data_IF_243203414744
#
_entry.id   IF_243203414744
#
_cell.length_a   1.000
_cell.length_b   1.000
_cell.length_c   1.000
_cell.angle_alpha   90.00
_cell.angle_beta   90.00
_cell.angle_gamma   90.00
#
_symmetry.space_group_name_H-M   'P 1'
#
loop_
_entity.id
_entity.type
_entity.pdbx_description
1 polymer ?
#
# COMPACT_ATOMS: atom_id res chain seq x y z
N UNK A 1 20.40 -8.98 3.05
CA UNK A 1 19.85 -9.59 2.63
C UNK A 1 18.52 -8.75 1.60
N UNK A 2 17.35 -8.55 2.54
CA UNK A 2 16.27 -7.99 2.14
C UNK A 2 16.32 -6.71 1.27
N UNK A 3 17.80 -5.80 1.59
CA UNK A 3 17.82 -4.70 0.52
C UNK A 3 17.96 -5.18 -0.51
N UNK A 4 19.01 -5.87 -0.96
CA UNK A 4 19.93 -6.59 -2.34
C UNK A 4 18.90 -6.77 -3.20
N UNK A 5 17.40 -7.91 -2.23
CA UNK A 5 16.34 -8.12 -3.07
C UNK A 5 15.39 -7.05 -3.31
N UNK A 6 15.37 -5.81 -2.63
CA UNK A 6 14.41 -5.22 -3.25
C UNK A 6 15.48 -4.49 -4.07
N UNK A 7 16.88 -3.96 -4.36
CA UNK A 7 17.28 -3.01 -5.44
C UNK A 7 17.44 -3.91 -6.58
N UNK A 8 17.20 -5.34 -6.66
CA UNK A 8 17.38 -6.23 -7.93
C UNK A 8 15.71 -6.16 -8.58
N UNK A 9 14.93 -6.22 -7.44
CA UNK A 9 13.71 -6.39 -8.12
C UNK A 9 12.97 -4.85 -8.65
N UNK A 10 13.27 -3.65 -7.90
CA UNK A 10 13.40 -2.95 -8.99
C UNK A 10 14.37 -2.14 -10.01
N UNK A 11 15.67 -2.39 -9.87
CA UNK A 11 16.51 -2.45 -11.40
C UNK A 11 16.02 -3.37 -13.00
N UNK A 12 15.84 -4.50 -12.08
CA UNK A 12 15.51 -5.69 -12.99
C UNK A 12 14.05 -6.28 -12.91
N UNK A 13 13.32 -5.20 -12.82
CA UNK A 13 11.40 -6.08 -13.25
C UNK A 13 11.49 -6.94 -14.02
N UNK A 14 10.35 -7.87 -13.80
CA UNK A 14 10.45 -9.19 -14.89
C UNK A 14 11.86 -10.36 -15.15
N UNK A 15 13.12 -9.59 -14.81
CA UNK A 15 14.48 -10.61 -14.94
C UNK A 15 14.03 -11.24 -13.78
N UNK A 16 14.93 -10.50 -13.27
CA UNK A 16 14.98 -11.19 -11.51
C UNK A 16 13.76 -11.71 -10.67
N UNK A 17 14.00 -12.64 -10.07
CA UNK A 17 13.01 -13.48 -9.47
C UNK A 17 13.11 -13.21 -7.96
N UNK A 18 12.10 -12.16 -7.19
CA UNK A 18 11.73 -12.14 -5.78
C UNK A 18 12.05 -13.30 -5.31
N UNK A 19 12.81 -12.55 -4.23
CA UNK A 19 13.57 -13.97 -3.27
C UNK A 19 12.37 -13.54 -1.65
N UNK A 20 11.58 -14.64 -1.96
CA UNK A 20 10.25 -14.18 -0.45
C UNK A 20 11.12 -14.36 0.78
N UNK A 21 12.18 -15.37 0.83
CA UNK A 21 12.70 -15.79 2.31
C UNK A 21 13.91 -14.64 2.75
N UNK A 22 14.15 -13.90 1.76
CA UNK A 22 14.88 -12.39 1.66
C UNK A 22 14.08 -11.27 3.05
N UNK A 23 12.30 -11.73 2.77
CA UNK A 23 11.77 -10.77 3.11
C UNK A 23 11.58 -11.01 4.83
N UNK A 24 10.76 -9.62 5.26
CA UNK A 24 10.85 -9.40 6.69
C UNK A 24 9.11 -10.57 7.14
N UNK A 25 9.33 -10.90 8.25
CA UNK A 25 8.12 -11.87 8.41
C UNK A 25 6.87 -11.34 8.00
N UNK A 26 6.70 -10.70 7.78
CA UNK A 26 5.28 -10.17 7.67
C UNK A 26 4.95 -9.63 6.09
N UNK A 27 5.79 -10.01 5.27
CA UNK A 27 5.86 -9.78 3.79
C UNK A 27 5.81 -11.48 3.43
N UNK A 28 6.51 -12.00 4.15
CA UNK A 28 6.88 -13.60 3.93
C UNK A 28 6.15 -14.42 3.77
N UNK A 29 4.63 -14.01 5.36
CA UNK A 29 3.34 -14.44 5.23
C UNK A 29 2.48 -13.82 5.02
N UNK A 30 2.35 -12.47 4.39
CA UNK A 30 1.57 -11.41 4.10
C UNK A 30 0.13 -11.35 5.19
N UNK A 31 1.00 -11.67 5.81
CA UNK A 31 -0.01 -11.06 7.13
C UNK A 31 0.95 -10.32 9.02
N UNK A 32 0.51 -9.84 9.65
CA UNK A 32 1.39 -8.80 10.51
C UNK A 32 1.63 -10.02 11.52
N UNK A 33 2.56 -10.26 12.27
CA UNK A 33 2.87 -10.83 13.49
C UNK A 33 2.70 -9.99 14.24
N UNK A 34 1.97 -10.29 15.75
CA UNK A 34 1.07 -9.98 17.13
C UNK A 34 2.43 -9.95 18.30
N UNK A 35 2.17 -9.45 19.45
CA UNK A 35 2.74 -9.28 20.16
C UNK A 35 2.97 -10.98 20.77
N UNK A 36 1.59 -11.56 20.82
CA UNK A 36 2.04 -12.90 21.08
C UNK A 36 2.21 -14.22 20.50
N UNK A 37 2.77 -13.58 19.38
CA UNK A 37 2.84 -14.82 17.82
C UNK A 37 1.83 -15.28 17.04
N UNK A 38 0.42 -14.67 17.48
CA UNK A 38 -0.50 -14.28 16.29
C UNK A 38 -0.44 -13.75 15.26
N UNK A 39 -1.10 -13.73 14.20
CA UNK A 39 -1.35 -12.65 13.17
C UNK A 39 -2.31 -12.33 12.69
N UNK A 40 -2.09 -10.83 12.03
CA UNK A 40 -3.79 -10.49 11.74
C UNK A 40 -3.30 -10.28 9.93
N UNK A 41 -4.76 -9.75 9.71
CA UNK A 41 -5.22 -10.07 8.01
C UNK A 41 -6.15 -9.16 7.79
N UNK A 42 -5.59 -8.23 7.00
CA UNK A 42 -5.94 -7.12 6.27
C UNK A 42 -6.42 -7.24 4.94
N UNK A 43 -7.48 -7.47 4.35
CA UNK A 43 -8.10 -6.94 2.71
C UNK A 43 -7.67 -6.27 2.57
N UNK A 44 -7.96 -6.02 0.78
CA UNK A 44 -7.64 -4.68 0.38
C UNK A 44 -9.14 -4.02 0.57
N UNK A 45 -9.09 -2.71 0.59
CA UNK A 45 -10.44 -1.88 0.39
C UNK A 45 -10.01 -0.80 -0.37
N UNK A 46 -10.47 -0.70 -1.53
CA UNK A 46 -9.84 0.09 -2.50
C UNK A 46 -10.76 1.17 -2.03
N UNK A 47 -9.70 2.56 -1.90
CA UNK A 47 -10.11 3.98 -1.91
C UNK A 47 -11.56 4.00 -0.24
N UNK A 48 -11.29 2.38 0.52
CA UNK A 48 -11.99 2.73 1.65
C UNK A 48 -13.52 2.26 1.56
N UNK A 49 -14.00 1.98 0.04
CA UNK A 49 -15.46 1.55 -0.36
C UNK A 49 -16.10 0.33 -0.12
N UNK A 50 -16.62 -0.58 0.37
CA UNK A 50 -17.39 -1.44 0.38
C UNK A 50 -18.72 -1.82 0.10
N UNK A 51 -19.43 -2.87 -0.20
CA UNK A 51 -20.67 -3.28 0.04
C UNK A 51 -20.80 -4.15 0.96
N UNK A 52 -22.43 -3.63 1.53
CA UNK A 52 -22.69 -4.69 1.97
C UNK A 52 -22.57 -6.27 2.13
N UNK A 53 -23.05 -7.09 1.44
CA UNK A 53 -22.51 -8.14 0.85
C UNK A 53 -21.31 -8.64 1.23
N UNK A 54 -20.02 -7.57 1.15
CA UNK A 54 -18.54 -7.39 1.39
C UNK A 54 -18.56 -7.93 2.81
N UNK A 55 -19.05 -6.92 3.23
CA UNK A 55 -18.50 -6.85 4.89
C UNK A 55 -19.89 -7.72 5.58
N UNK A 56 -20.64 -8.41 4.76
CA UNK A 56 -21.12 -9.74 5.30
C UNK A 56 -19.82 -10.39 6.02
N UNK A 57 -19.52 -10.86 3.92
CA UNK A 57 -18.35 -12.11 3.86
C UNK A 57 -17.18 -11.87 5.09
N UNK A 58 -17.15 -11.03 5.19
CA UNK A 58 -15.88 -10.19 6.41
C UNK A 58 -16.48 -10.82 7.57
N UNK A 59 -17.74 -10.66 7.95
CA UNK A 59 -18.13 -11.14 9.35
C UNK A 59 -18.54 -12.73 9.45
N UNK A 60 -18.56 -13.23 8.41
CA UNK A 60 -18.87 -14.71 8.29
C UNK A 60 -17.63 -15.48 8.49
N UNK A 61 -16.57 -14.66 7.68
CA UNK A 61 -15.17 -15.57 7.93
C UNK A 61 -15.20 -15.18 9.30
N UNK A 62 -14.73 -14.08 9.83
CA UNK A 62 -14.44 -13.84 11.12
C UNK A 62 -15.22 -14.83 12.51
N UNK A 63 -16.53 -14.97 11.67
CA UNK A 63 -16.93 -15.79 12.85
C UNK A 63 -16.18 -17.24 12.55
N UNK A 64 -16.50 -17.75 11.38
CA UNK A 64 -15.44 -18.97 10.81
C UNK A 64 -14.25 -19.53 11.39
N UNK A 65 -13.80 -18.58 11.43
CA UNK A 65 -12.51 -18.43 12.34
C UNK A 65 -11.49 -18.37 13.28
N UNK A 66 -13.08 -18.07 14.02
CA UNK A 66 -13.12 -17.45 15.47
C UNK A 66 -11.92 -16.43 15.88
N UNK A 67 -11.60 -15.54 15.36
CA UNK A 67 -11.06 -14.12 14.79
C UNK A 67 -11.68 -13.22 16.47
N UNK A 68 -10.66 -13.49 17.38
CA UNK A 68 -10.75 -12.54 18.15
C UNK A 68 -11.28 -11.09 18.19
N UNK A 69 -10.70 -10.49 17.50
CA UNK A 69 -10.95 -9.23 17.64
C UNK A 69 -10.82 -7.94 15.81
N UNK A 70 -12.00 -7.54 15.81
CA UNK A 70 -12.12 -6.81 14.10
C UNK A 70 -11.73 -5.80 14.32
N UNK A 71 -11.17 -4.82 13.49
CA UNK A 71 -10.85 -3.49 14.12
C UNK A 71 -10.80 -2.32 12.60
N UNK A 72 -11.43 -1.63 12.94
CA UNK A 72 -11.66 -0.42 11.51
C UNK A 72 -9.86 0.42 11.81
N UNK A 73 -9.25 0.32 10.75
CA UNK A 73 -8.33 1.26 10.56
C UNK A 73 -8.18 2.49 10.46
N UNK A 74 -7.05 3.37 10.81
CA UNK A 74 -6.83 4.38 9.77
C UNK A 74 -6.91 4.90 8.90
N UNK A 75 -6.89 3.76 8.19
CA UNK A 75 -6.77 3.60 6.55
C UNK A 75 -7.47 3.11 5.67
N UNK A 76 -8.87 2.99 6.12
CA UNK A 76 -10.31 2.61 6.02
C UNK A 76 -10.34 1.40 5.70
N UNK A 77 -9.45 0.75 6.48
CA UNK A 77 -9.65 -0.94 6.29
C UNK A 77 -10.18 -1.41 8.10
N UNK A 78 -10.45 -3.35 6.89
CA UNK A 78 -11.06 -3.73 8.56
C UNK A 78 -9.57 -4.79 9.01
N UNK A 79 -9.16 -4.63 10.33
CA UNK A 79 -8.02 -5.86 10.38
C UNK A 79 -8.85 -6.66 11.63
N UNK A 80 -8.20 -8.25 10.59
CA UNK A 80 -8.34 -9.41 11.76
C UNK A 80 -7.52 -9.58 12.69
N UNK A 81 -7.77 -9.38 13.93
CA UNK A 81 -6.30 -9.57 14.79
C UNK A 81 -6.44 -11.35 15.38
N UNK A 82 -5.61 -11.62 15.94
CA UNK A 82 -5.46 -12.56 16.60
C UNK A 82 -5.25 -14.20 16.36
N UNK A 83 -5.14 -14.57 14.60
CA UNK A 83 -5.23 -14.91 14.13
C UNK A 83 -3.74 -16.74 14.41
N UNK A 84 -4.21 -17.64 14.50
CA UNK A 84 -3.04 -18.28 14.22
C UNK A 84 -2.13 -18.67 13.08
N UNK A 85 -0.79 -19.12 13.32
CA UNK A 85 -0.40 -18.99 11.91
C UNK A 85 -0.68 -19.87 10.88
N UNK A 86 -1.29 -21.01 11.10
CA UNK A 86 -1.84 -22.22 10.16
C UNK A 86 -2.97 -21.84 9.64
N UNK A 87 -3.76 -21.18 10.21
CA UNK A 87 -4.87 -20.67 9.65
C UNK A 87 -5.22 -19.82 8.77
N UNK A 88 -3.91 -19.21 7.94
CA UNK A 88 -3.90 -17.89 7.57
C UNK A 88 -4.33 -18.06 6.12
N UNK A 89 -3.42 -19.63 5.67
CA UNK A 89 -4.26 -19.75 4.31
C UNK A 89 -5.71 -19.68 3.73
N UNK A 90 -6.41 -20.78 5.06
CA UNK A 90 -7.64 -20.84 4.79
C UNK A 90 -8.58 -19.44 4.65
N UNK A 91 -8.03 -18.77 5.67
CA UNK A 91 -8.34 -17.34 5.88
C UNK A 91 -8.54 -16.31 4.20
N UNK A 92 -7.02 -16.74 3.74
CA UNK A 92 -6.71 -16.04 3.06
C UNK A 92 -7.77 -16.70 1.19
N UNK A 93 -7.81 -17.59 1.55
CA UNK A 93 -9.07 -18.29 0.52
C UNK A 93 -10.48 -17.99 0.82
N UNK A 94 -11.37 -17.96 1.96
CA UNK A 94 -12.01 -17.48 1.98
C UNK A 94 -12.31 -16.00 1.65
N UNK A 95 -11.45 -15.26 2.03
CA UNK A 95 -11.37 -14.16 1.82
C UNK A 95 -11.04 -13.48 -0.23
N UNK A 96 -10.09 -13.90 -0.48
CA UNK A 96 -10.31 -14.80 -1.82
C UNK A 96 -11.56 -14.64 -2.59
N UNK A 97 -12.30 -15.89 -2.37
CA UNK A 97 -13.64 -16.31 -2.40
C UNK A 97 -14.72 -14.96 -2.49
N UNK A 98 -14.42 -14.40 -1.89
CA UNK A 98 -14.99 -13.58 -1.47
C UNK A 98 -14.55 -11.87 -2.41
N UNK A 99 -14.14 -12.14 -3.11
CA UNK A 99 -13.49 -10.55 -4.14
C UNK A 99 -12.54 -10.11 -3.24
N UNK A 100 -11.57 -10.34 -2.45
CA UNK A 100 -10.41 -9.67 -1.58
C UNK A 100 -9.38 -10.34 -2.31
N UNK A 101 -8.23 -9.09 -2.06
CA UNK A 101 -7.15 -8.97 -2.28
C UNK A 101 -6.62 -8.92 -1.17
N UNK A 102 -5.10 -9.29 -1.28
CA UNK A 102 -4.19 -9.16 0.12
C UNK A 102 -4.06 -7.07 0.10
N UNK A 103 -4.06 -6.70 1.79
CA UNK A 103 -3.94 -5.22 1.69
C UNK A 103 -2.60 -4.43 1.83
N UNK A 104 -1.51 -5.96 1.61
CA UNK A 104 -0.08 -5.69 2.10
C UNK A 104 0.48 -5.11 3.42
N UNK A 105 -0.48 -4.99 4.52
CA UNK A 105 -1.39 -3.97 5.57
C UNK A 105 0.45 -3.51 6.08
N UNK A 106 1.69 -4.32 6.30
CA UNK A 106 2.35 -4.16 7.07
C UNK A 106 4.04 -4.38 6.32
N UNK A 107 3.82 -4.39 4.95
CA UNK A 107 4.69 -4.68 3.92
C UNK A 107 5.01 -3.61 3.74
N UNK A 108 6.35 -3.48 3.45
CA UNK A 108 7.33 -2.26 2.78
C UNK A 108 6.96 -2.38 1.02
N UNK A 109 5.17 -1.36 1.66
CA UNK A 109 4.81 -1.38 0.26
C UNK A 109 4.15 -0.52 -0.12
N UNK A 110 3.50 -0.31 -0.96
CA UNK A 110 2.31 0.46 -0.79
C UNK A 110 1.12 -0.12 -0.11
N UNK A 111 0.92 0.71 1.37
CA UNK A 111 -0.45 0.18 2.07
C UNK A 111 -1.70 0.65 1.82
N UNK A 112 -1.84 1.86 1.84
CA UNK A 112 -3.26 2.22 1.75
C UNK A 112 -3.62 3.57 1.18
N UNK A 113 -4.65 3.85 -0.41
CA UNK A 113 -4.68 5.23 -0.59
C UNK A 113 -6.11 5.21 0.55
N UNK A 114 -6.18 6.85 1.19
CA UNK A 114 -7.00 7.05 2.20
C UNK A 114 -7.83 7.82 1.19
N UNK A 115 -9.23 7.84 1.64
CA UNK A 115 -9.86 9.12 0.72
C UNK A 115 -10.90 10.01 1.27
N UNK A 116 -11.85 10.89 1.42
CA UNK A 116 -12.68 11.15 1.94
C UNK A 116 -13.81 10.90 0.80
N UNK A 117 -15.24 11.54 0.80
CA UNK A 117 -16.30 10.43 0.06
C UNK A 117 -16.36 12.11 -0.92
N UNK A 118 -15.51 12.78 -1.19
CA UNK A 118 -15.34 13.47 -2.55
C UNK A 118 -16.25 14.58 -2.98
N UNK A 119 -16.69 14.71 -4.71
CA UNK A 119 -18.00 15.41 -4.77
C UNK A 119 -19.56 14.65 -4.70
N UNK A 120 -18.89 13.09 -5.01
CA UNK A 120 -20.19 12.59 -4.72
C UNK A 120 -20.91 12.74 -3.66
N UNK A 121 -20.84 12.69 -2.37
CA UNK A 121 -21.63 12.63 -1.52
C UNK A 121 -21.58 14.28 -0.47
N UNK A 122 -20.38 14.33 -0.50
CA UNK A 122 -20.06 15.92 0.24
C UNK A 122 -20.32 17.17 -0.49
N UNK A 123 -21.17 17.68 0.31
CA UNK A 123 -21.49 19.33 0.14
C UNK A 123 -20.60 20.75 -0.60
N UNK A 124 -19.32 19.55 0.14
CA UNK A 124 -17.97 20.39 -0.08
C UNK A 124 -16.91 20.48 -0.86
N UNK A 125 -17.39 18.81 -1.50
CA UNK A 125 -16.70 18.29 -2.43
C UNK A 125 -16.33 19.07 -3.77
N UNK A 126 -15.01 19.25 -3.97
CA UNK A 126 -14.92 20.06 -4.82
C UNK A 126 -14.75 19.36 -6.46
N UNK A 127 -13.95 18.06 -6.00
CA UNK A 127 -13.88 16.86 -7.22
C UNK A 127 -14.07 15.78 -6.85
N UNK A 128 -14.01 14.48 -7.86
CA UNK A 128 -14.19 13.11 -6.74
C UNK A 128 -12.90 12.89 -6.32
N UNK A 129 -12.99 13.02 -4.89
CA UNK A 129 -11.47 11.99 -4.67
C UNK A 129 -11.34 10.44 -4.50
N UNK A 130 -12.88 9.78 -4.10
CA UNK A 130 -12.91 8.63 -4.10
C UNK A 130 -12.44 7.74 -5.31
N UNK A 131 -12.97 8.28 -6.65
CA UNK A 131 -12.40 7.60 -7.95
C UNK A 131 -10.76 7.55 -7.70
N UNK A 132 -10.81 9.05 -7.90
CA UNK A 132 -9.08 9.16 -8.11
C UNK A 132 -8.45 8.69 -6.85
N UNK A 133 -8.28 8.26 -5.37
CA UNK A 133 -7.92 7.39 -4.81
C UNK A 133 -7.92 6.33 -5.35
N UNK A 134 -9.13 5.47 -5.79
CA UNK A 134 -9.14 4.11 -6.31
C UNK A 134 -8.36 3.85 -7.14
N UNK A 135 -7.84 5.25 -8.21
CA UNK A 135 -7.32 4.98 -9.46
C UNK A 135 -5.98 4.53 -9.02
N UNK A 136 -5.58 5.74 -8.14
CA UNK A 136 -4.02 5.85 -7.59
C UNK A 136 -4.00 3.95 -6.49
N UNK A 137 -4.79 3.98 -6.05
CA UNK A 137 -4.43 2.80 -5.45
C UNK A 137 -4.29 1.13 -6.41
N UNK A 138 -5.47 1.31 -7.48
CA UNK A 138 -4.94 0.08 -8.40
C UNK A 138 -4.11 0.18 -9.64
N UNK A 139 -3.55 1.64 -9.17
CA UNK A 139 -1.87 1.67 -9.99
C UNK A 139 -0.98 1.19 -9.56
N UNK A 140 -1.31 1.10 -7.97
CA UNK A 140 0.21 1.09 -7.48
C UNK A 140 0.12 -0.35 -6.26
N UNK A 141 -1.49 -0.94 -6.31
CA UNK A 141 -1.43 -2.20 -4.92
C UNK A 141 0.08 -2.87 -5.63
N UNK A 142 0.81 -3.96 -4.47
CA UNK A 142 1.30 -4.44 -4.91
C UNK A 142 3.06 -4.07 -5.64
N UNK A 143 3.28 -2.89 -5.05
CA UNK A 143 4.55 -2.26 -5.32
C UNK A 143 5.16 -2.10 -4.26
N UNK A 144 6.43 -2.79 -4.46
CA UNK A 144 7.63 -3.15 -3.23
C UNK A 144 8.31 -1.84 -3.34
N UNK A 145 8.81 -0.97 -1.87
CA UNK A 145 8.89 -0.09 -2.18
C UNK A 145 10.08 0.05 -0.80
N UNK A 146 11.30 1.42 -1.07
CA UNK A 146 12.35 0.95 0.43
C UNK A 146 11.56 0.89 1.60
N UNK A 147 10.67 1.75 2.05
CA UNK A 147 9.60 1.52 3.10
C UNK A 147 8.37 0.98 2.65
N UNK A 148 7.27 1.47 3.80
CA UNK A 148 6.04 1.84 3.91
C UNK A 148 5.38 3.01 3.28
N UNK A 149 4.84 2.90 2.35
CA UNK A 149 3.67 4.09 1.62
C UNK A 149 2.62 4.39 2.10
N UNK A 150 2.22 5.22 2.37
CA UNK A 150 0.98 5.67 2.40
C UNK A 150 0.44 6.84 1.55
N UNK A 151 -0.61 6.88 1.02
CA UNK A 151 -0.96 8.12 0.28
C UNK A 151 -2.67 8.08 0.77
N UNK A 152 -2.96 9.71 0.27
CA UNK A 152 -4.30 10.14 0.24
C UNK A 152 -5.15 11.12 -0.05
N UNK A 153 -6.46 10.79 -0.86
CA UNK A 153 -6.89 12.15 -1.98
C UNK A 153 -8.01 12.85 -1.24
N UNK A 154 -7.93 13.92 -0.91
CA UNK A 154 -9.10 14.55 -0.16
C UNK A 154 -9.66 15.74 -1.51
N UNK A 155 -11.02 15.43 -1.49
CA UNK A 155 -11.79 16.12 -2.59
C UNK A 155 -12.09 17.54 -2.10
N UNK A 156 -11.41 18.30 -1.34
CA UNK A 156 -11.18 19.71 -0.70
C UNK A 156 -10.33 19.98 0.18
N UNK A 157 -10.10 21.61 0.39
CA UNK A 157 -8.42 21.98 0.72
C UNK A 157 -9.37 21.50 2.25
N UNK A 158 -9.99 21.00 2.91
CA UNK A 158 -10.69 20.22 4.47
C UNK A 158 -10.01 19.07 4.34
N UNK A 159 -9.18 18.80 3.82
CA UNK A 159 -8.60 17.65 4.30
C UNK A 159 -8.83 16.43 5.01
N UNK A 160 -9.98 15.94 4.83
CA UNK A 160 -10.65 14.69 5.67
C UNK A 160 -10.04 13.87 5.47
N UNK A 161 -9.33 13.32 4.59
CA UNK A 161 -8.25 12.07 4.09
C UNK A 161 -6.62 11.90 4.69
N UNK A 162 -6.52 13.50 5.69
CA UNK A 162 -5.28 14.06 6.15
C UNK A 162 -4.26 14.29 5.17
N UNK A 163 -4.05 14.39 3.54
CA UNK A 163 -3.11 14.33 2.54
C UNK A 163 -2.38 14.95 2.89
N UNK A 164 -2.48 15.74 3.16
CA UNK A 164 -0.79 17.12 3.92
C UNK A 164 0.11 15.73 4.86
N UNK A 165 -0.21 14.74 5.45
CA UNK A 165 1.03 13.89 6.33
C UNK A 165 1.00 12.83 5.77
N UNK A 166 0.60 12.48 4.61
CA UNK A 166 0.97 10.91 3.61
C UNK A 166 2.31 11.11 3.15
N UNK A 167 2.84 9.97 2.85
CA UNK A 167 4.01 10.34 1.58
C UNK A 167 4.03 10.71 0.70
N UNK A 168 2.96 10.50 -0.05
CA UNK A 168 1.96 11.49 -0.73
C UNK A 168 0.68 11.62 -0.72
N UNK A 169 0.09 12.70 -0.80
CA UNK A 169 -0.74 13.77 -1.43
C UNK A 169 -1.82 14.33 -2.04
N UNK A 170 -2.54 14.03 -2.47
CA UNK A 170 -3.71 14.89 -3.51
C UNK A 170 -4.87 15.57 -2.65
N UNK A 171 -4.67 17.11 -3.09
CA UNK A 171 -5.72 17.66 -2.46
C UNK A 171 -6.59 18.35 -3.66
N UNK A 172 -7.88 17.99 -3.88
CA UNK A 172 -8.84 19.11 -4.88
C UNK A 172 -9.10 20.38 -4.51
N UNK A 173 -8.73 21.24 -5.62
CA UNK A 173 -9.18 22.80 -5.44
C UNK A 173 -9.78 22.86 -6.53
N UNK A 174 -10.96 23.96 -6.66
CA UNK A 174 -11.76 24.37 -7.87
C UNK A 174 -10.69 24.18 -9.15
N UNK A 175 -10.17 24.71 -8.88
CA UNK A 175 -8.46 24.94 -10.36
C UNK A 175 -8.12 23.91 -10.55
N UNK A 176 -8.39 22.25 -9.89
CA UNK A 176 -7.32 21.26 -10.09
C UNK A 176 -6.80 20.20 -9.12
N UNK A 177 -5.55 20.16 -8.79
CA UNK A 177 -5.37 19.43 -7.98
C UNK A 177 -3.51 19.68 -7.57
N UNK A 178 -4.02 19.78 -6.25
CA UNK A 178 -2.33 20.07 -5.79
C UNK A 178 -2.02 18.23 -5.39
N UNK A 179 -0.64 18.34 -5.56
CA UNK A 179 0.03 17.01 -5.59
C UNK A 179 0.85 17.18 -4.56
N UNK A 180 1.57 16.71 -3.12
CA UNK A 180 2.12 17.11 -1.97
C UNK A 180 2.73 15.81 -2.03
N UNK A 181 3.98 16.38 -1.44
CA UNK A 181 4.98 14.85 -1.19
C UNK A 181 5.95 14.70 0.30
N UNK A 182 6.39 14.10 1.21
CA UNK A 182 7.10 13.44 1.96
C UNK A 182 6.99 13.98 3.44
N UNK A 183 5.35 13.64 3.18
CA UNK A 183 4.59 13.63 4.75
C UNK A 183 5.11 12.54 5.48
N UNK A 184 5.04 13.10 7.09
CA UNK A 184 4.96 11.77 8.14
C UNK A 184 3.91 11.85 9.14
N UNK A 185 2.78 11.40 9.03
CA UNK A 185 2.40 11.04 10.55
C UNK A 185 2.80 10.38 11.54
N UNK A 186 3.93 10.16 11.74
CA UNK A 186 5.07 8.99 12.59
C UNK A 186 5.57 9.97 13.76
N UNK A 187 6.59 8.83 14.27
CA UNK A 187 7.58 9.65 15.44
C UNK A 187 7.72 11.01 15.38
N UNK A 188 8.60 11.49 13.94
CA UNK A 188 8.52 12.80 13.76
C UNK A 188 7.81 13.65 12.44
N UNK A 189 6.41 14.18 13.49
CA UNK A 189 5.75 14.70 12.35
C UNK A 189 6.05 15.48 11.50
N UNK A 190 5.86 15.28 9.65
CA UNK A 190 6.11 16.23 9.06
C UNK A 190 4.96 16.54 7.90
N UNK A 191 4.99 17.68 7.95
CA UNK A 191 3.57 17.92 6.61
C UNK A 191 4.58 18.13 5.60
N UNK A 192 3.49 17.65 4.56
CA UNK A 192 4.35 17.52 2.94
C UNK A 192 4.78 18.86 2.39
N UNK A 193 5.46 18.56 1.73
CA UNK A 193 6.05 19.96 0.66
C UNK A 193 4.82 20.05 -0.83
N UNK A 194 4.57 20.61 -1.12
CA UNK A 194 4.02 21.52 -2.42
C UNK A 194 4.72 21.07 -3.65
N UNK A 195 4.64 20.17 -4.45
CA UNK A 195 5.32 19.32 -5.60
C UNK A 195 4.81 20.05 -7.08
N UNK A 196 3.60 20.25 -7.35
CA UNK A 196 3.01 20.50 -8.44
C UNK A 196 1.55 20.71 -8.16
N UNK A 197 0.78 21.96 -8.95
CA UNK A 197 -1.01 22.01 -9.23
C UNK A 197 -0.58 21.16 -10.60
N UNK A 198 -1.95 20.67 -10.71
CA UNK A 198 -2.35 19.99 -12.12
C UNK A 198 -3.76 19.63 -12.71
N UNK A 199 -4.41 20.03 -13.39
CA UNK A 199 -5.66 20.26 -14.03
C UNK A 199 -6.29 18.60 -14.01
N UNK A 200 -5.93 17.55 -14.47
CA UNK A 200 -6.61 16.34 -14.74
C UNK A 200 -6.40 15.05 -13.78
N UNK A 201 -7.34 13.95 -13.52
CA UNK A 201 -6.70 13.19 -12.84
C UNK A 201 -5.37 12.31 -13.45
N UNK A 202 -5.35 11.77 -14.60
CA UNK A 202 -4.81 11.82 -15.68
C UNK A 202 -3.02 12.16 -15.34
N UNK A 203 -3.06 13.35 -15.48
CA UNK A 203 -1.74 14.12 -14.90
C UNK A 203 -1.51 13.60 -13.14
N UNK A 204 -2.73 13.59 -12.28
CA UNK A 204 -2.15 13.18 -10.70
C UNK A 204 -1.36 11.90 -10.51
N UNK A 205 -2.33 10.70 -11.88
CA UNK A 205 -1.49 9.44 -11.90
C UNK A 205 -0.18 9.87 -12.55
N UNK A 206 0.39 10.40 -13.73
CA UNK A 206 1.68 10.54 -14.22
C UNK A 206 2.75 10.94 -12.89
N UNK A 207 2.16 11.95 -12.52
CA UNK A 207 3.12 12.58 -11.04
C UNK A 207 3.10 11.70 -10.40
N UNK A 208 2.18 11.20 -10.01
CA UNK A 208 2.20 10.07 -9.04
C UNK A 208 3.20 8.77 -8.81
N UNK A 209 3.04 7.96 -10.50
CA UNK A 209 4.11 7.23 -10.69
C UNK A 209 5.52 7.45 -10.58
N UNK A 210 5.70 8.94 -11.34
CA UNK A 210 6.89 9.37 -11.69
C UNK A 210 7.66 9.35 -10.19
N UNK A 211 6.83 9.96 -9.16
CA UNK A 211 7.56 10.31 -7.88
C UNK A 211 7.59 9.11 -7.01
N UNK A 212 7.01 8.23 -7.23
CA UNK A 212 6.82 6.96 -6.94
C UNK A 212 8.19 6.16 -7.13
N UNK A 213 8.55 5.83 -8.97
CA UNK A 213 8.98 5.43 -9.48
C UNK A 213 10.91 5.94 -9.03
N UNK A 214 11.13 7.36 -8.66
CA UNK A 214 12.13 8.55 -8.56
C UNK A 214 12.94 7.88 -6.48
N UNK A 215 11.43 7.90 -5.85
CA UNK A 215 11.51 7.36 -4.77
C UNK A 215 12.06 5.82 -4.84
N UNK A 216 11.79 4.75 -5.50
CA UNK A 216 12.14 3.67 -5.74
C UNK A 216 13.57 3.32 -6.09
N UNK A 217 13.94 4.23 -6.89
CA UNK A 217 15.59 4.14 -7.59
C UNK A 217 16.40 5.00 -6.81
N UNK A 218 15.98 6.35 -5.98
CA UNK A 218 17.18 6.61 -4.98
C UNK A 218 17.27 6.60 -3.33
N UNK A 219 16.33 6.25 -3.34
CA UNK A 219 16.08 6.22 -2.23
C UNK A 219 16.71 4.96 -0.90
N UNK A 220 17.21 5.29 0.11
CA UNK A 220 17.82 4.14 0.62
C UNK A 220 16.79 2.83 1.07
N UNK A 221 17.49 1.74 0.64
CA UNK A 221 16.75 0.78 1.41
C UNK A 221 16.07 0.49 3.17
N UNK A 222 14.74 0.82 3.50
CA UNK A 222 14.44 1.76 4.88
C UNK A 222 14.10 2.83 5.14
N UNK A 223 14.72 3.86 4.20
CA UNK A 223 14.44 4.75 4.31
C UNK A 223 12.65 5.10 4.25
N UNK A 224 12.02 6.20 4.73
CA UNK A 224 10.63 6.64 4.82
C UNK A 224 10.90 8.12 3.28
N UNK A 225 9.88 8.45 2.52
CA UNK A 225 9.84 9.30 2.03
C UNK A 225 9.95 10.90 2.12
N UNK A 226 9.66 10.52 3.63
CA UNK A 226 10.14 12.06 4.27
C UNK A 226 11.73 12.62 4.76
N UNK A 227 12.34 11.53 4.88
CA UNK A 227 14.10 11.99 5.46
C UNK A 227 14.57 11.58 3.98
N UNK A 228 14.02 10.62 3.39
CA UNK A 228 15.09 11.23 1.48
C UNK A 228 14.30 12.65 0.89
N UNK A 229 13.12 12.93 1.34
CA UNK A 229 13.07 14.37 0.78
C UNK A 229 13.28 15.45 1.25
N UNK A 230 14.01 15.22 2.65
CA UNK A 230 14.99 16.25 3.59
C UNK A 230 16.04 16.02 3.34
N UNK A 231 16.76 14.96 2.60
CA UNK A 231 18.21 14.51 2.25
C UNK A 231 18.58 15.27 0.60
N UNK A 232 17.51 14.93 -0.19
CA UNK A 232 17.69 15.09 -1.67
C UNK A 232 17.32 16.11 -1.85
N UNK A 233 16.34 17.14 -0.98
CA UNK A 233 15.53 18.46 -0.96
C UNK A 233 14.58 18.42 -2.38
N UNK A 234 13.44 19.14 -2.36
CA UNK A 234 11.94 19.52 -3.07
C UNK A 234 12.72 19.82 -4.11
N UNK A 235 13.75 21.17 -4.40
CA UNK A 235 14.46 21.16 -5.61
C UNK A 235 14.78 20.17 -6.34
N UNK A 236 15.55 19.29 -6.24
CA UNK A 236 16.07 18.42 -6.83
C UNK A 236 15.15 17.22 -7.13
N UNK A 237 13.93 17.35 -6.89
CA UNK A 237 12.85 16.20 -7.31
C UNK A 237 12.04 16.86 -7.80
N UNK A 238 11.63 18.79 -7.77
CA UNK A 238 11.10 19.56 -9.01
C UNK A 238 11.90 19.80 -10.44
N UNK A 239 13.05 19.85 -10.05
CA UNK A 239 13.95 19.21 -11.26
C UNK A 239 13.54 17.84 -12.07
N UNK A 240 13.50 17.00 -11.13
CA UNK A 240 13.72 16.02 -12.30
C UNK A 240 11.68 15.26 -12.77
N UNK A 241 11.29 15.89 -12.20
CA UNK A 241 9.65 15.70 -12.29
C UNK A 241 8.64 16.61 -13.11
N UNK A 242 8.91 17.82 -12.18
CA UNK A 242 8.16 19.28 -12.58
C UNK A 242 8.62 19.89 -13.85
N UNK A 243 10.09 20.47 -13.87
CA UNK A 243 10.69 21.03 -14.66
C UNK A 243 11.09 19.73 -15.96
N UNK A 244 11.68 18.51 -16.01
CA UNK A 244 11.85 17.83 -16.60
C UNK A 244 10.25 17.10 -16.94
N UNK A 245 9.47 17.68 -18.02
CA UNK A 245 8.59 16.35 -18.23
C UNK A 245 8.74 14.96 -19.29
N UNK A 246 9.75 15.24 -19.99
CA UNK A 246 10.40 13.43 -20.21
C UNK A 246 11.08 12.72 -19.38
N UNK A 247 11.92 13.33 -18.66
CA UNK A 247 12.24 12.00 -17.58
C UNK A 247 10.71 11.88 -16.78
N UNK A 248 10.07 12.52 -16.62
CA UNK A 248 8.76 12.23 -15.58
C UNK A 248 8.33 11.06 -16.03
N UNK A 249 7.77 11.25 -17.59
CA UNK A 249 7.24 10.55 -18.75
C UNK A 249 7.91 9.11 -18.46
N UNK A 250 9.43 9.00 -18.63
CA UNK A 250 9.91 7.88 -18.40
C UNK A 250 9.92 7.21 -16.88
N UNK A 251 10.37 7.76 -15.97
CA UNK A 251 9.85 7.77 -14.70
C UNK A 251 8.31 7.03 -14.87
N UNK A 252 7.32 7.32 -15.03
CA UNK A 252 6.08 7.52 -14.99
C UNK A 252 6.26 5.94 -16.05
N UNK A 253 6.15 5.86 -16.91
CA UNK A 253 6.97 4.51 -17.89
C UNK A 253 7.26 3.05 -17.06
N UNK A 254 8.43 3.49 -16.39
CA UNK A 254 8.95 2.50 -15.60
C UNK A 254 8.22 1.78 -14.50
N UNK A 255 7.63 3.04 -13.70
CA UNK A 255 6.64 2.58 -12.98
C UNK A 255 5.69 1.21 -13.43
N UNK A 256 4.66 1.72 -13.97
CA UNK A 256 3.72 1.22 -14.66
C UNK A 256 4.22 -0.31 -15.11
N UNK A 257 5.52 -0.33 -15.72
CA UNK A 257 6.28 -2.08 -16.70
C UNK A 257 6.48 -2.28 -15.40
N UNK A 258 6.52 -2.16 -14.33
CA UNK A 258 7.12 -2.92 -13.28
C UNK A 258 6.19 -3.20 -12.55
N UNK A 259 4.62 -2.64 -12.31
CA UNK A 259 3.66 -2.94 -11.35
C UNK A 259 3.29 -4.19 -12.30
N UNK A 260 3.50 -4.57 -13.88
CA UNK A 260 2.78 -5.83 -14.47
C UNK A 260 3.48 -7.03 -13.59
N UNK A 261 4.71 -7.29 -12.93
CA UNK A 261 5.39 -8.14 -12.10
C UNK A 261 4.90 -8.15 -10.81
N UNK A 262 4.22 -7.05 -10.30
CA UNK A 262 4.49 -6.91 -8.81
C UNK A 262 3.64 -6.99 -8.19
N UNK A 263 1.90 -6.51 -8.89
CA UNK A 263 0.49 -6.66 -9.01
C UNK A 263 -0.02 -7.79 -9.04
N UNK A 264 0.45 -9.13 -8.19
CA UNK A 264 0.44 -10.68 -8.34
C UNK A 264 -0.30 -10.48 -7.04
N UNK A 265 -1.64 -11.09 -6.47
CA UNK A 265 -2.26 -10.90 -5.05
C UNK A 265 -1.24 -12.45 -4.28
N UNK A 266 -0.72 -12.23 -3.68
CA UNK A 266 -0.30 -13.55 -2.92
C UNK A 266 -0.46 -14.73 -2.00
N UNK A 267 -2.33 -14.09 -1.92
CA UNK A 267 -3.08 -14.75 -1.43
C UNK A 267 -3.49 -16.02 -1.92
N UNK A 268 -3.90 -15.83 -3.34
CA UNK A 268 -4.04 -16.88 -3.71
C UNK A 268 -3.01 -18.28 -4.48
N UNK A 269 -1.95 -18.07 -4.14
CA UNK A 269 -0.69 -19.32 -4.27
C UNK A 269 -1.07 -19.52 -3.20
N UNK A 270 -0.72 -18.81 -2.52
CA UNK A 270 -0.61 -19.15 -0.78
C UNK A 270 -1.90 -20.11 -0.01
N UNK A 271 -3.38 -19.68 -0.47
CA UNK A 271 -3.97 -20.43 -0.30
C UNK A 271 -4.46 -21.94 -1.28
N UNK A 272 -3.67 -21.70 -2.45
CA UNK A 272 -3.61 -23.16 -3.12
C UNK A 272 -2.77 -24.16 -2.96
N UNK A 273 -1.66 -23.48 -2.22
CA UNK A 273 -0.80 -24.37 -1.28
C UNK A 273 0.88 -24.32 -1.53
N UNK A 274 0.88 -23.23 -2.09
CA UNK A 274 2.58 -22.53 -2.15
C UNK A 274 3.30 -22.70 -0.98
N UNK A 275 4.33 -23.12 -0.47
CA UNK A 275 4.99 -23.10 0.98
C UNK A 275 4.07 -23.34 1.91
N UNK A 276 3.49 -24.62 2.03
CA UNK A 276 2.08 -25.34 2.84
C UNK A 276 3.19 -25.11 4.74
N UNK A 277 4.78 -25.42 4.08
CA UNK A 277 5.78 -25.93 5.86
C UNK A 277 5.92 -24.60 6.02
N UNK A 278 5.73 -23.35 5.78
CA UNK A 278 5.63 -22.03 6.69
C UNK A 278 4.85 -22.04 7.81
N UNK A 279 3.40 -22.29 7.05
CA UNK A 279 2.33 -22.75 8.12
C UNK A 279 2.04 -23.65 8.44
N UNK A 280 2.51 -25.14 8.39
CA UNK A 280 2.39 -26.03 9.54
C UNK A 280 3.17 -26.08 10.48
N UNK A 281 2.69 -26.28 11.91
CA UNK A 281 3.19 -26.36 13.27
C UNK A 281 4.35 -27.35 12.93
N UNK A 282 5.61 -27.18 13.40
CA UNK A 282 6.69 -28.24 13.84
C UNK A 282 6.00 -29.00 15.13
N UNK A 283 6.11 -30.60 14.36
CA UNK A 283 5.69 -31.44 15.40
C UNK A 283 6.83 -31.63 16.43
N UNK A 284 6.44 -31.09 17.73
CA UNK A 284 7.47 -31.49 18.49
C UNK A 284 7.60 -32.80 19.33
N UNK A 285 8.13 -33.79 18.79
CA UNK A 285 8.41 -35.07 18.87
C UNK A 285 8.79 -35.52 20.79
N UNK A 286 7.43 -35.34 21.37
CA UNK A 286 7.84 -36.08 22.42
C UNK A 286 9.01 -37.17 22.77
N UNK A 287 10.02 -36.52 23.29
CA UNK A 287 10.96 -38.17 23.35
C UNK A 287 10.58 -39.01 24.05
N UNK A 288 10.80 -40.07 23.57
CA UNK A 288 10.68 -41.74 24.21
C UNK A 288 11.25 -41.43 25.82
N UNK A 289 10.03 -41.75 26.47
CA UNK A 289 11.19 -41.09 28.09
C UNK A 289 11.95 -43.08 28.48
#
# INVERSE_FOLDING_TARGET
RPALNFYLVVAWPGEYADDYRSRFINERVHANIQKDGTYSVVPRIFGGETSPAQLRAIAEIAEKWEVPTVKVTGGQRIDLLGVKKEQLPGIWGDLARAGFVSGHAYGKAIRTVKTCVGSEWCRFGTQDSTTMGIEIEKMTWGSWMPHKVKMAVSGCPRNCAEATIKDLGVVAVDSGWEIHVGGNGGIKVRVTDFLVKVETMEEVLEYTAAFLQLYREEAHYLERTAPWVERVGLHYIKERIVDDADNRKRLAERFLESQKYAQIDPWKERAEGADRHEFEPIRLIQGVA
#
